data_IF_130833607992
#
_entry.id   IF_130833607992
#
_cell.length_a   1.000
_cell.length_b   1.000
_cell.length_c   1.000
_cell.angle_alpha   90.00
_cell.angle_beta   90.00
_cell.angle_gamma   90.00
#
_symmetry.space_group_name_H-M   'P 1'
#
loop_
_entity.id
_entity.type
_entity.pdbx_description
1 polymer ?
#
# COMPACT_ATOMS: atom_id res chain seq x y z
N UNK A 1 34.98 17.05 -2.63
CA UNK A 1 34.76 15.63 -2.11
C UNK A 1 34.42 15.85 -1.11
N UNK A 2 32.75 15.10 -0.93
CA UNK A 2 32.08 15.10 0.43
C UNK A 2 32.81 14.30 1.36
N UNK A 3 33.15 15.08 2.39
CA UNK A 3 33.85 14.44 3.96
C UNK A 3 33.49 13.44 4.56
N UNK A 4 34.31 12.28 5.17
CA UNK A 4 33.52 11.29 5.81
C UNK A 4 32.94 12.08 7.15
N UNK A 5 32.52 12.76 7.29
CA UNK A 5 31.44 13.76 8.17
C UNK A 5 30.24 13.74 7.59
N UNK A 6 29.87 14.05 6.53
CA UNK A 6 29.27 14.05 5.67
C UNK A 6 28.65 12.73 5.13
N UNK A 7 29.21 11.44 5.10
CA UNK A 7 28.86 9.91 4.67
C UNK A 7 28.41 9.64 6.30
N UNK A 8 29.09 9.69 7.65
CA UNK A 8 28.65 9.62 8.49
C UNK A 8 26.88 10.09 8.56
N UNK A 9 27.21 11.05 8.53
CA UNK A 9 25.86 11.96 8.53
C UNK A 9 24.45 11.16 7.36
N UNK A 10 24.80 10.88 6.61
CA UNK A 10 23.90 9.96 5.60
C UNK A 10 23.72 8.45 6.13
N UNK A 11 24.42 8.03 6.98
CA UNK A 11 24.43 6.65 7.37
C UNK A 11 23.84 7.20 8.53
N UNK A 12 23.77 8.08 9.54
CA UNK A 12 23.03 8.34 10.73
C UNK A 12 21.48 8.76 10.77
N UNK A 13 21.51 9.18 9.23
CA UNK A 13 19.89 8.97 9.40
C UNK A 13 19.05 7.55 8.84
N UNK A 14 20.14 6.49 9.50
CA UNK A 14 19.76 5.08 8.77
C UNK A 14 18.88 4.25 9.33
N UNK A 15 18.23 5.16 10.68
CA UNK A 15 17.35 4.52 11.34
C UNK A 15 15.72 3.88 10.09
N UNK A 16 15.59 4.77 8.94
CA UNK A 16 14.63 4.31 8.33
C UNK A 16 14.54 4.20 7.04
N UNK A 17 14.52 3.02 6.58
CA UNK A 17 14.19 2.11 5.61
C UNK A 17 13.77 4.23 4.49
N UNK A 18 14.05 3.14 2.93
CA UNK A 18 13.67 4.32 2.23
C UNK A 18 12.43 4.53 2.25
N UNK A 19 12.25 6.02 2.02
CA UNK A 19 10.46 6.35 2.42
C UNK A 19 9.59 5.48 1.67
N UNK A 20 8.78 4.95 2.00
CA UNK A 20 7.81 3.70 1.30
C UNK A 20 7.15 4.74 0.19
N UNK A 21 6.84 5.61 0.37
CA UNK A 21 5.47 6.34 -0.04
C UNK A 21 5.87 7.54 -1.89
N UNK A 22 7.27 7.08 -1.65
CA UNK A 22 8.57 7.65 -2.85
C UNK A 22 7.90 6.96 -4.08
N UNK A 23 8.04 7.38 -4.81
CA UNK A 23 7.79 6.81 -6.28
C UNK A 23 8.41 7.13 -7.60
N UNK A 24 8.88 6.70 -8.62
CA UNK A 24 9.82 7.33 -9.78
C UNK A 24 8.33 7.87 -10.51
N UNK A 25 8.90 8.93 -11.44
CA UNK A 25 7.90 9.64 -12.36
C UNK A 25 7.18 8.43 -13.35
N UNK A 26 7.96 7.75 -13.72
CA UNK A 26 7.59 6.63 -14.57
C UNK A 26 6.30 5.74 -14.09
N UNK A 27 6.96 5.39 -12.71
CA UNK A 27 5.45 4.74 -11.90
C UNK A 27 4.38 5.44 -11.89
N UNK A 28 4.46 6.72 -11.79
CA UNK A 28 3.34 7.68 -11.40
C UNK A 28 2.91 8.12 -12.66
N UNK A 29 3.10 8.42 -14.00
CA UNK A 29 2.31 8.52 -15.01
C UNK A 29 2.07 7.41 -15.28
N UNK A 30 2.62 6.13 -15.43
CA UNK A 30 1.98 4.47 -15.54
C UNK A 30 0.33 4.12 -14.55
N UNK A 31 0.42 4.60 -13.07
CA UNK A 31 -0.63 4.48 -12.34
C UNK A 31 -1.61 5.75 -12.87
N UNK A 32 -1.07 6.83 -13.19
CA UNK A 32 -2.12 7.91 -13.77
C UNK A 32 -2.91 7.67 -14.94
N UNK A 33 -2.32 6.50 -15.99
CA UNK A 33 -2.80 6.39 -17.36
C UNK A 33 -3.74 5.12 -16.96
N UNK A 34 -3.77 4.37 -15.39
CA UNK A 34 -4.83 2.93 -14.80
C UNK A 34 -5.93 3.73 -14.30
N UNK A 35 -6.18 5.37 -14.27
CA UNK A 35 -7.04 5.63 -13.43
C UNK A 35 -8.28 5.92 -14.26
N UNK A 36 -9.63 5.71 -13.78
CA UNK A 36 -10.91 5.91 -14.47
C UNK A 36 -10.88 7.60 -14.11
N UNK A 37 -11.90 8.11 -15.34
CA UNK A 37 -12.29 9.16 -16.08
C UNK A 37 -12.42 9.90 -14.20
N UNK A 38 -12.29 10.99 -13.90
CA UNK A 38 -12.35 11.90 -12.34
C UNK A 38 -12.11 10.86 -11.60
N UNK A 39 -11.28 9.76 -11.31
CA UNK A 39 -10.92 8.94 -10.32
C UNK A 39 -9.25 9.91 -9.22
N UNK A 40 -9.32 10.37 -8.48
CA UNK A 40 -7.76 10.87 -7.83
C UNK A 40 -7.37 9.83 -7.17
N UNK A 41 -6.11 9.87 -7.47
CA UNK A 41 -4.54 9.32 -6.17
C UNK A 41 -4.91 9.68 -5.03
N UNK A 42 -5.50 9.24 -3.87
CA UNK A 42 -5.11 9.86 -2.47
C UNK A 42 -3.54 9.66 -2.05
N UNK A 43 -3.47 8.30 -2.30
CA UNK A 43 -1.89 7.98 -1.56
C UNK A 43 -1.27 6.69 -2.40
N UNK A 44 0.25 6.68 -2.38
CA UNK A 44 0.36 5.62 -2.89
C UNK A 44 1.64 4.85 -1.62
N UNK A 45 1.69 3.68 -1.34
CA UNK A 45 2.65 3.14 -0.28
C UNK A 45 3.03 1.75 -0.43
N UNK A 46 4.75 1.52 -0.70
CA UNK A 46 4.83 0.27 -0.46
C UNK A 46 4.47 -0.63 0.79
N UNK A 47 4.29 -1.91 0.68
CA UNK A 47 3.74 -2.76 1.95
C UNK A 47 4.76 -3.89 1.42
N UNK A 48 4.37 -4.70 2.49
CA UNK A 48 5.38 -5.82 3.01
C UNK A 48 4.95 -7.24 1.82
N UNK A 49 3.76 -7.33 2.20
CA UNK A 49 3.11 -8.18 1.48
C UNK A 49 1.50 -8.36 1.47
N UNK A 50 0.84 -9.12 0.33
CA UNK A 50 -0.37 -8.87 0.32
C UNK A 50 -1.20 -10.11 -0.19
N UNK A 51 -2.07 -10.49 0.31
CA UNK A 51 -2.76 -11.80 0.33
C UNK A 51 -4.60 -11.75 0.09
N UNK A 52 -4.75 -12.53 -1.14
CA UNK A 52 -6.30 -12.82 -1.23
C UNK A 52 -6.61 -14.02 -1.19
N UNK A 53 -7.81 -14.07 0.01
CA UNK A 53 -8.26 -15.59 0.50
C UNK A 53 -9.16 -15.16 0.11
N UNK A 54 -9.45 -15.56 -1.35
CA UNK A 54 -10.70 -15.90 -2.05
C UNK A 54 -11.63 -17.38 -1.41
N UNK A 55 -12.77 -17.27 -1.29
CA UNK A 55 -13.39 -18.11 -0.76
C UNK A 55 -13.31 -19.62 -2.05
N UNK A 56 -13.06 -19.34 -3.30
CA UNK A 56 -12.91 -20.16 -3.87
C UNK A 56 -11.19 -20.22 -4.32
N UNK A 57 -10.86 -21.74 -4.01
CA UNK A 57 -9.24 -22.02 -3.30
C UNK A 57 -8.20 -22.00 -4.46
N UNK A 58 -9.13 -21.76 -5.87
CA UNK A 58 -7.79 -21.80 -6.83
C UNK A 58 -7.48 -20.20 -7.10
N UNK A 59 -8.36 -19.40 -6.44
CA UNK A 59 -8.26 -17.92 -6.63
C UNK A 59 -7.61 -17.20 -5.71
N UNK A 60 -6.96 -18.09 -4.63
CA UNK A 60 -6.13 -17.27 -3.75
C UNK A 60 -4.96 -17.49 -4.09
N UNK A 61 -4.31 -16.02 -3.93
CA UNK A 61 -2.85 -15.75 -3.93
C UNK A 61 -2.33 -14.83 -2.83
N UNK A 62 -0.81 -14.78 -3.34
CA UNK A 62 -0.21 -13.84 -2.54
C UNK A 62 1.04 -13.38 -2.84
N UNK A 63 1.29 -11.91 -2.92
CA UNK A 63 2.40 -11.04 -3.27
C UNK A 63 3.35 -10.20 -2.37
N UNK A 64 4.74 -10.70 -2.46
CA UNK A 64 5.36 -9.91 -1.78
C UNK A 64 6.35 -8.11 -2.17
N UNK A 65 6.56 -7.93 -1.78
CA UNK A 65 7.16 -6.12 -1.73
C UNK A 65 6.12 -5.86 -3.18
N UNK A 66 4.65 -5.46 -2.24
CA UNK A 66 3.96 -4.68 -3.48
C UNK A 66 3.76 -2.93 -3.16
N UNK A 67 2.52 -2.48 -3.62
CA UNK A 67 2.32 -1.21 -3.30
C UNK A 67 0.76 -1.13 -3.12
N UNK A 68 0.02 -0.38 -2.53
CA UNK A 68 -0.90 0.08 -2.01
C UNK A 68 -1.43 1.16 -2.56
N UNK A 69 -2.19 1.36 -3.63
CA UNK A 69 -2.59 2.56 -4.23
C UNK A 69 -4.28 3.19 -3.93
N UNK A 70 -4.32 4.10 -2.87
CA UNK A 70 -6.00 4.66 -2.35
C UNK A 70 -5.86 5.29 -3.59
N UNK A 71 -7.26 5.65 -3.97
CA UNK A 71 -8.04 6.01 -4.67
C UNK A 71 -9.40 7.07 -3.77
N UNK A 72 -10.28 8.02 -4.25
CA UNK A 72 -11.11 8.18 -3.69
C UNK A 72 -12.38 7.26 -4.19
N UNK A 73 -11.99 6.14 -4.34
CA UNK A 73 -13.08 4.70 -5.20
C UNK A 73 -12.87 3.74 -4.60
N UNK A 74 -11.35 3.48 -4.64
CA UNK A 74 -10.81 1.98 -4.59
C UNK A 74 -9.68 1.81 -4.34
N UNK A 75 -8.89 0.89 -3.65
CA UNK A 75 -8.14 0.20 -2.98
C UNK A 75 -7.32 -0.47 -4.16
N UNK A 76 -6.14 -0.22 -5.23
CA UNK A 76 -5.19 -1.04 -5.83
C UNK A 76 -3.96 -1.31 -5.32
N UNK A 77 -3.96 -2.76 -5.60
CA UNK A 77 -2.88 -3.58 -4.64
C UNK A 77 -1.63 -4.03 -5.97
N UNK A 78 -0.59 -3.53 -6.72
CA UNK A 78 -0.01 -3.46 -7.46
C UNK A 78 1.34 -4.08 -7.30
N UNK A 79 2.18 -4.86 -8.15
CA UNK A 79 3.54 -5.24 -7.82
C UNK A 79 4.17 -4.19 -8.02
N UNK A 80 5.54 -4.35 -6.88
CA UNK A 80 6.14 -3.05 -6.98
C UNK A 80 7.37 -3.28 -8.05
N UNK A 81 6.85 -2.65 -9.22
CA UNK A 81 7.61 -2.40 -10.30
C UNK A 81 7.49 -0.95 -11.27
N UNK A 82 8.34 -0.62 -11.93
CA UNK A 82 8.38 1.00 -12.55
C UNK A 82 7.21 1.43 -13.28
N UNK A 83 6.36 -0.06 -13.66
CA UNK A 83 5.15 0.10 -14.37
C UNK A 83 3.76 -0.46 -13.79
N UNK A 84 2.78 0.08 -14.13
CA UNK A 84 1.13 -0.34 -13.64
C UNK A 84 1.18 -2.33 -13.60
N UNK A 85 1.65 -2.76 -12.49
CA UNK A 85 0.78 -4.60 -13.20
C UNK A 85 0.28 -4.96 -11.46
N UNK A 86 -1.16 -4.66 -11.92
CA UNK A 86 -2.47 -4.82 -11.13
C UNK A 86 -2.20 -6.49 -10.35
N UNK A 87 -2.22 -6.47 -9.04
CA UNK A 87 -2.77 -7.78 -8.29
C UNK A 87 -4.05 -7.82 -7.76
N UNK A 88 -4.35 -6.67 -6.77
CA UNK A 88 -5.71 -6.85 -6.64
C UNK A 88 -6.58 -5.34 -6.94
N UNK A 89 -7.70 -5.82 -7.42
CA UNK A 89 -8.82 -4.15 -7.33
C UNK A 89 -10.05 -4.53 -6.11
N UNK A 90 -10.15 -3.53 -5.39
CA UNK A 90 -11.25 -3.45 -3.90
C UNK A 90 -12.28 -2.05 -4.30
N UNK A 91 -12.76 -2.28 -4.69
CA UNK A 91 -14.17 -0.87 -4.71
C UNK A 91 -14.03 -0.43 -3.22
N UNK A 92 -14.54 0.72 -3.00
CA UNK A 92 -14.22 1.31 -1.77
C UNK A 92 -15.60 0.65 -1.31
N UNK A 93 -17.07 0.76 -1.84
CA UNK A 93 -18.09 0.42 -1.04
C UNK A 93 -18.57 -1.14 -1.43
N UNK A 94 -17.39 -1.65 -1.65
CA UNK A 94 -17.98 -3.01 -1.84
C UNK A 94 -17.46 -3.55 -0.20
N UNK A 95 -16.76 -3.06 0.49
CA UNK A 95 -16.04 -3.49 1.43
C UNK A 95 -16.73 -3.32 2.54
N UNK A 96 -16.99 -4.33 3.53
CA UNK A 96 -18.41 -4.63 4.31
C UNK A 96 -17.89 -4.47 5.86
N UNK A 97 -16.69 -5.05 5.89
CA UNK A 97 -15.79 -5.10 7.14
C UNK A 97 -13.89 -4.44 6.96
N UNK A 98 -13.34 -4.45 7.77
CA UNK A 98 -12.36 -4.18 7.90
C UNK A 98 -11.72 -4.31 9.30
N UNK A 99 -10.54 -4.42 9.79
CA UNK A 99 -9.43 -4.67 10.73
C UNK A 99 -8.13 -3.93 10.58
N UNK A 100 -7.82 -3.10 11.59
CA UNK A 100 -6.47 -2.65 11.61
C UNK A 100 -6.08 -3.11 12.53
N UNK A 101 -4.51 -3.77 12.54
CA UNK A 101 -3.94 -4.47 13.51
C UNK A 101 -2.59 -3.85 13.93
N UNK A 102 -1.99 -3.20 14.61
CA UNK A 102 -0.71 -2.76 14.59
C UNK A 102 -0.84 -3.65 15.91
N UNK A 103 1.04 -4.13 15.30
CA UNK A 103 1.73 -4.64 16.66
C UNK A 103 3.07 -3.82 16.97
N UNK A 104 3.56 -4.10 17.74
CA UNK A 104 5.45 -3.33 17.41
C UNK A 104 5.98 -3.43 17.16
N UNK A 105 5.92 -4.36 16.05
CA UNK A 105 6.54 -4.29 14.59
C UNK A 105 5.70 -4.23 13.38
N UNK A 106 4.80 -4.79 13.36
CA UNK A 106 4.08 -4.50 11.82
C UNK A 106 2.75 -3.57 12.09
N UNK A 107 2.22 -3.66 10.72
CA UNK A 107 0.25 -2.87 10.66
C UNK A 107 0.10 -4.08 9.64
N UNK A 108 -1.58 -4.87 9.81
CA UNK A 108 -2.33 -5.01 9.18
C UNK A 108 -3.50 -4.78 9.12
N UNK A 109 -3.66 -4.55 7.70
CA UNK A 109 -4.83 -4.12 7.24
C UNK A 109 -5.83 -5.34 6.38
N UNK A 110 -6.50 -6.07 7.63
CA UNK A 110 -7.74 -6.97 6.79
C UNK A 110 -8.82 -6.49 6.22
N UNK A 111 -9.68 -6.44 4.87
CA UNK A 111 -10.67 -6.25 4.61
C UNK A 111 -11.22 -7.80 3.82
N UNK A 112 -12.55 -7.33 4.11
CA UNK A 112 -13.69 -7.95 4.06
C UNK A 112 -14.80 -7.91 2.83
N UNK A 113 -15.13 -8.26 1.62
CA UNK A 113 -15.56 -7.67 0.61
C UNK A 113 -17.30 -9.05 0.89
N UNK A 114 -17.29 -10.01 1.63
CA UNK A 114 -18.37 -11.11 1.88
C UNK A 114 -18.19 -11.91 0.74
N UNK A 115 -17.04 -11.95 -0.38
CA UNK A 115 -16.82 -13.30 -1.21
C UNK A 115 -15.64 -13.19 -0.73
N UNK A 116 -14.30 -12.37 -0.74
CA UNK A 116 -12.71 -12.55 0.08
C UNK A 116 -12.27 -12.14 1.15
N UNK A 117 -11.91 -12.28 1.32
CA UNK A 117 -11.01 -11.61 2.51
C UNK A 117 -9.29 -11.16 1.74
N UNK A 118 -9.17 -10.26 1.52
CA UNK A 118 -7.92 -9.23 1.27
C UNK A 118 -7.17 -8.51 2.67
N UNK A 119 -5.52 -9.32 2.47
CA UNK A 119 -5.15 -9.40 3.93
C UNK A 119 -3.75 -8.17 3.60
N UNK A 120 -3.21 -6.83 4.09
CA UNK A 120 -2.22 -6.71 3.09
C UNK A 120 -1.26 -6.23 4.80
N UNK A 121 -0.01 -5.94 4.71
CA UNK A 121 0.72 -5.93 5.89
C UNK A 121 2.05 -5.32 5.61
N UNK A 122 2.03 -4.52 6.09
CA UNK A 122 3.36 -3.56 6.60
C UNK A 122 4.59 -3.85 7.25
N UNK A 123 5.74 -3.69 7.02
CA UNK A 123 6.88 -3.98 8.06
C UNK A 123 7.17 -2.94 8.65
N UNK A 124 7.87 -3.14 9.61
CA UNK A 124 8.61 -2.49 11.23
C UNK A 124 9.10 -0.57 10.32
N UNK A 125 10.25 -1.34 9.07
CA UNK A 125 10.55 -0.13 8.53
C UNK A 125 9.64 1.25 7.99
N UNK A 126 8.44 0.65 7.50
CA UNK A 126 7.14 0.99 7.39
C UNK A 126 6.18 2.10 8.52
N UNK A 127 6.13 1.94 9.57
CA UNK A 127 5.31 1.34 10.67
C UNK A 127 5.01 2.59 10.68
N UNK A 128 5.48 3.92 10.51
CA UNK A 128 4.82 5.30 10.74
C UNK A 128 3.80 5.78 9.71
N UNK A 129 4.33 5.35 8.60
CA UNK A 129 3.84 5.78 7.03
C UNK A 129 2.33 5.25 7.03
N UNK A 130 2.68 3.85 7.59
CA UNK A 130 1.11 2.40 7.34
C UNK A 130 0.30 3.15 8.72
N UNK A 131 0.93 3.29 9.75
CA UNK A 131 -0.68 4.17 10.43
C UNK A 131 -1.29 5.53 9.89
N UNK A 132 -0.40 6.25 8.86
CA UNK A 132 -0.89 7.56 8.47
C UNK A 132 -1.85 7.12 7.41
N UNK A 133 -1.24 6.42 6.31
CA UNK A 133 -2.01 5.50 5.47
C UNK A 133 -3.17 4.72 5.71
N UNK A 134 -3.05 3.99 7.05
CA UNK A 134 -4.01 3.24 7.59
C UNK A 134 -5.24 4.74 7.85
N UNK A 135 -5.14 5.44 8.70
CA UNK A 135 -5.91 6.84 9.16
C UNK A 135 -6.71 7.58 7.95
N UNK A 136 -6.00 7.69 6.60
CA UNK A 136 -6.55 8.18 5.64
C UNK A 136 -7.20 7.54 4.47
N UNK A 137 -6.59 5.91 5.12
CA UNK A 137 -7.87 5.09 4.50
C UNK A 137 -9.39 4.69 5.17
N UNK A 138 -9.31 4.68 6.60
CA UNK A 138 -10.62 4.78 6.89
C UNK A 138 -11.06 6.21 6.64
N UNK A 139 -10.73 7.56 6.52
CA UNK A 139 -11.26 8.42 6.27
C UNK A 139 -12.17 8.37 4.82
N UNK A 140 -11.41 7.61 3.64
CA UNK A 140 -11.33 7.81 2.47
C UNK A 140 -12.80 6.95 2.63
N UNK A 141 -12.54 5.48 3.01
CA UNK A 141 -13.63 4.51 3.12
C UNK A 141 -14.87 5.30 3.88
N UNK A 142 -15.01 5.90 4.56
CA UNK A 142 -16.27 6.43 5.44
C UNK A 142 -16.69 7.34 4.80
N UNK A 143 -15.88 8.08 3.29
CA UNK A 143 -16.47 9.38 1.88
C UNK A 143 -17.30 8.46 1.44
N UNK A 144 -16.76 7.35 0.92
CA UNK A 144 -17.55 6.69 -0.38
C UNK A 144 -18.50 5.91 -0.52
#
# INVERSE_FOLDING_TARGET
MPSILDKISSLLSSGQGPDPTVISDKLKDSIASHLKEGEQLIQCIKNHRAFHNSKNFNEKNMFFSSRCILTDRRLLIIRNLEYFKLFREINLPEIQSHRIEPTDDDLVITLNTGRAEDVIEFSKHSLSWANEFSRIFEKTLLAA
#
